data_IF_547762322459
#
_entry.id   IF_547762322459
#
_cell.length_a   1.000
_cell.length_b   1.000
_cell.length_c   1.000
_cell.angle_alpha   90.00
_cell.angle_beta   90.00
_cell.angle_gamma   90.00
#
_symmetry.space_group_name_H-M   'P 1'
#
loop_
_entity.id
_entity.type
_entity.pdbx_description
1 polymer ?
#
# COMPACT_ATOMS: atom_id res chain seq x y z
N UNK A 1 12.58 -49.53 -45.65
CA UNK A 1 12.79 -48.95 -44.65
C UNK A 1 10.77 -49.28 -44.53
N UNK A 2 10.53 -50.88 -44.15
CA UNK A 2 8.83 -51.22 -43.87
C UNK A 2 7.67 -50.28 -43.55
N UNK A 3 6.72 -50.21 -44.66
CA UNK A 3 5.52 -49.44 -44.44
C UNK A 3 4.60 -49.30 -42.81
N UNK A 4 5.03 -50.47 -42.30
CA UNK A 4 4.37 -50.83 -40.86
C UNK A 4 5.14 -49.99 -39.87
N UNK A 5 6.42 -50.01 -40.04
CA UNK A 5 7.66 -49.78 -38.97
C UNK A 5 7.16 -48.13 -39.20
N UNK A 6 6.74 -47.46 -40.42
CA UNK A 6 6.58 -45.90 -40.40
C UNK A 6 5.11 -45.61 -39.50
N UNK A 7 4.13 -46.26 -39.78
CA UNK A 7 3.18 -46.12 -38.95
C UNK A 7 2.67 -46.38 -37.48
N UNK A 8 3.85 -47.44 -37.05
CA UNK A 8 4.09 -47.62 -35.43
C UNK A 8 4.42 -46.19 -35.06
N UNK A 9 5.42 -45.87 -35.68
CA UNK A 9 6.68 -44.98 -35.40
C UNK A 9 5.34 -43.87 -34.93
N UNK A 10 4.81 -43.11 -36.31
CA UNK A 10 3.63 -42.00 -36.17
C UNK A 10 2.99 -42.26 -34.93
N UNK A 11 2.41 -43.28 -34.99
CA UNK A 11 0.71 -44.17 -34.03
C UNK A 11 1.40 -43.73 -32.20
N UNK A 12 2.77 -43.91 -32.49
CA UNK A 12 3.28 -43.52 -31.14
C UNK A 12 3.66 -42.05 -30.62
N UNK A 13 4.31 -41.51 -31.80
CA UNK A 13 4.38 -39.85 -31.75
C UNK A 13 3.47 -39.21 -31.03
N UNK A 14 2.21 -39.45 -31.80
CA UNK A 14 1.08 -38.89 -31.64
C UNK A 14 0.44 -39.72 -30.20
N UNK A 15 0.33 -40.10 -29.77
CA UNK A 15 0.48 -41.04 -28.75
C UNK A 15 0.99 -40.31 -27.61
N UNK A 16 2.22 -40.12 -27.66
CA UNK A 16 2.86 -39.17 -26.73
C UNK A 16 2.95 -37.84 -27.08
N UNK A 17 2.56 -37.07 -27.95
CA UNK A 17 2.39 -35.73 -28.34
C UNK A 17 0.40 -35.76 -27.37
N UNK A 18 -0.02 -36.39 -27.29
CA UNK A 18 -1.61 -35.69 -26.85
C UNK A 18 -1.46 -36.61 -24.98
N UNK A 19 -0.02 -37.28 -24.59
CA UNK A 19 -0.10 -37.22 -23.28
C UNK A 19 0.39 -35.94 -22.67
N UNK A 20 1.56 -35.67 -23.32
CA UNK A 20 2.06 -34.31 -23.20
C UNK A 20 1.08 -32.87 -23.21
N UNK A 21 0.28 -32.89 -23.72
CA UNK A 21 -0.80 -31.87 -23.94
C UNK A 21 -1.53 -31.93 -22.82
N UNK A 22 -2.22 -33.40 -22.09
CA UNK A 22 -3.12 -33.46 -21.09
C UNK A 22 -1.93 -33.25 -19.94
N UNK A 23 -0.87 -33.64 -19.97
CA UNK A 23 0.06 -33.33 -18.79
C UNK A 23 -0.01 -31.67 -18.66
N UNK A 24 0.43 -31.05 -19.59
CA UNK A 24 0.86 -29.80 -19.46
C UNK A 24 -0.99 -29.10 -19.04
N UNK A 25 -2.04 -29.70 -19.36
CA UNK A 25 -3.56 -29.34 -19.24
C UNK A 25 -3.38 -29.50 -17.82
N UNK A 26 -3.51 -30.45 -17.36
CA UNK A 26 -3.79 -30.75 -15.68
C UNK A 26 -3.03 -29.91 -14.54
N UNK A 27 -1.47 -30.19 -15.14
CA UNK A 27 -0.48 -28.85 -15.13
C UNK A 27 -0.86 -27.39 -14.99
N UNK A 28 -1.63 -26.87 -15.66
CA UNK A 28 -2.53 -25.52 -15.68
C UNK A 28 -3.77 -25.53 -14.90
N UNK A 29 -4.08 -26.76 -14.89
CA UNK A 29 -5.84 -26.50 -14.39
C UNK A 29 -5.18 -27.08 -13.02
N UNK A 30 -4.32 -26.93 -12.18
CA UNK A 30 -3.71 -27.20 -10.87
C UNK A 30 -3.42 -26.00 -10.39
N UNK A 31 -2.27 -24.93 -11.64
CA UNK A 31 -2.15 -23.66 -11.21
C UNK A 31 -3.58 -22.73 -11.13
N UNK A 32 -3.81 -22.95 -9.26
CA UNK A 32 -4.52 -21.76 -8.75
C UNK A 32 -3.52 -20.66 -8.99
N UNK A 33 -4.18 -20.15 -10.15
CA UNK A 33 -4.25 -18.63 -10.46
C UNK A 33 -4.89 -17.97 -9.00
N UNK A 34 -4.45 -17.86 -7.89
CA UNK A 34 -4.31 -16.93 -6.81
C UNK A 34 -5.20 -15.61 -7.36
N UNK A 35 -6.27 -15.49 -6.61
CA UNK A 35 -7.25 -14.53 -7.52
C UNK A 35 -6.26 -12.88 -6.73
N UNK A 36 -5.86 -12.66 -7.71
CA UNK A 36 -4.67 -11.08 -7.71
C UNK A 36 -6.03 -10.28 -7.49
N UNK A 37 -6.17 -9.59 -6.45
CA UNK A 37 -6.66 -8.70 -6.09
C UNK A 37 -6.21 -6.98 -5.85
N UNK A 38 -6.59 -6.64 -6.57
CA UNK A 38 -5.91 -5.04 -6.25
C UNK A 38 -6.08 -4.70 -5.35
N UNK A 39 -4.15 -3.67 -5.19
CA UNK A 39 -4.62 -3.36 -3.71
C UNK A 39 -5.24 -1.43 -3.78
N UNK A 40 -5.67 -1.12 -2.73
CA UNK A 40 -5.90 0.48 -2.95
C UNK A 40 -5.41 0.98 -1.65
N UNK A 41 -3.95 1.79 -2.02
CA UNK A 41 -3.39 2.44 -1.11
C UNK A 41 -3.59 3.87 -0.46
N UNK A 42 -4.09 4.49 0.68
CA UNK A 42 -3.99 5.43 1.10
C UNK A 42 -3.13 5.82 1.91
N UNK A 43 -2.38 6.88 1.09
CA UNK A 43 -1.45 8.33 1.51
C UNK A 43 -1.40 8.64 2.23
N UNK A 44 -1.46 9.33 3.32
CA UNK A 44 -1.16 10.37 4.40
C UNK A 44 0.00 10.97 4.42
N UNK A 45 0.38 12.17 3.72
CA UNK A 45 1.20 12.52 3.78
C UNK A 45 1.01 14.39 4.09
N UNK A 46 1.87 14.37 5.19
CA UNK A 46 2.40 15.67 5.77
C UNK A 46 3.16 16.67 5.33
N UNK A 47 2.64 18.22 5.49
CA UNK A 47 3.28 18.92 4.38
C UNK A 47 3.22 19.77 5.66
N UNK A 48 3.34 20.17 6.58
CA UNK A 48 3.64 20.82 7.78
C UNK A 48 4.76 21.58 7.40
N UNK A 49 4.84 22.27 8.52
CA UNK A 49 6.06 23.31 8.06
C UNK A 49 7.40 23.22 9.05
N UNK A 50 6.90 21.94 10.08
CA UNK A 50 8.36 20.98 10.32
C UNK A 50 8.71 19.62 9.80
N UNK A 51 8.04 19.36 8.38
CA UNK A 51 8.02 18.47 7.60
C UNK A 51 8.96 18.80 6.04
N UNK A 52 9.28 20.19 5.99
CA UNK A 52 9.30 21.02 5.61
C UNK A 52 10.81 20.26 4.35
N UNK A 53 11.63 19.97 5.30
CA UNK A 53 13.37 19.16 4.64
C UNK A 53 12.63 18.03 4.43
N UNK A 54 11.93 17.28 5.13
CA UNK A 54 11.75 16.00 4.11
C UNK A 54 10.96 16.10 2.94
N UNK A 55 10.23 16.78 2.46
CA UNK A 55 9.21 16.32 1.67
C UNK A 55 10.18 15.68 0.72
N UNK A 56 11.25 16.37 -0.39
CA UNK A 56 11.70 15.55 -1.33
C UNK A 56 11.97 14.49 -1.10
N UNK A 57 12.62 13.86 -0.45
CA UNK A 57 12.70 12.45 0.11
C UNK A 57 11.43 11.80 0.01
N UNK A 58 10.36 12.21 1.06
CA UNK A 58 8.96 11.59 1.16
C UNK A 58 8.07 11.49 -0.35
N UNK A 59 8.17 12.77 -1.38
CA UNK A 59 7.81 12.47 -2.45
C UNK A 59 8.88 11.72 -3.25
N UNK A 60 10.04 11.12 -3.29
CA UNK A 60 10.50 9.86 -4.13
C UNK A 60 10.12 8.79 -3.67
N UNK A 61 9.58 8.82 -2.23
CA UNK A 61 9.43 7.50 -1.90
C UNK A 61 8.05 7.32 -2.18
N UNK A 62 7.55 8.22 -2.33
CA UNK A 62 6.09 7.52 -2.79
C UNK A 62 6.01 7.55 -4.33
N UNK A 63 6.56 7.79 -5.34
CA UNK A 63 6.80 7.60 -6.28
C UNK A 63 7.55 6.12 -6.77
N UNK A 64 8.58 5.92 -5.31
CA UNK A 64 8.86 4.38 -5.99
C UNK A 64 7.56 3.29 -5.50
N UNK A 65 6.81 3.84 -4.25
CA UNK A 65 5.66 3.29 -3.93
C UNK A 65 4.84 2.78 -5.37
N UNK A 66 4.54 3.79 -5.76
CA UNK A 66 3.40 3.96 -7.27
C UNK A 66 4.32 2.97 -8.50
N UNK A 67 5.57 3.56 -8.24
CA UNK A 67 6.18 2.66 -9.70
C UNK A 67 6.12 0.72 -9.31
N UNK A 68 6.13 0.50 -7.88
CA UNK A 68 5.77 -0.95 -7.69
C UNK A 68 4.42 -1.24 -7.67
N UNK A 69 3.03 -0.86 -8.26
CA UNK A 69 2.13 -1.21 -7.77
C UNK A 69 1.34 -1.64 -9.46
N UNK A 70 0.54 -2.27 -9.41
CA UNK A 70 0.18 -2.87 -10.97
C UNK A 70 -0.82 -1.66 -11.69
N UNK A 71 -1.12 -1.68 -12.71
CA UNK A 71 -2.07 -1.13 -12.96
C UNK A 71 -3.64 -0.94 -12.42
N UNK A 72 -4.19 -1.82 -12.00
CA UNK A 72 -5.34 -2.48 -11.37
C UNK A 72 -5.62 -1.63 -10.19
N UNK A 73 -4.45 -1.21 -9.72
CA UNK A 73 -4.29 -0.67 -8.15
C UNK A 73 -4.44 0.69 -8.45
N UNK A 74 -5.11 1.32 -6.99
CA UNK A 74 -5.68 2.48 -6.71
C UNK A 74 -5.18 2.84 -5.93
N UNK A 75 -5.06 4.79 -5.46
CA UNK A 75 -4.18 5.38 -4.89
C UNK A 75 -5.27 6.59 -4.55
N UNK A 76 -5.05 6.70 -2.85
CA UNK A 76 -5.61 8.17 -2.93
C UNK A 76 -4.03 8.75 -2.08
N UNK A 77 -4.22 9.83 -2.20
CA UNK A 77 -3.12 10.86 -1.50
C UNK A 77 -4.09 11.97 -0.89
N UNK A 78 -4.06 12.31 0.31
CA UNK A 78 -4.62 12.86 1.71
C UNK A 78 -3.61 13.23 2.19
N UNK A 79 -3.42 15.05 1.90
CA UNK A 79 -2.55 16.02 2.45
C UNK A 79 -2.91 16.39 3.80
N UNK A 80 -1.82 16.30 4.53
CA UNK A 80 -2.10 16.78 6.03
C UNK A 80 -1.48 18.16 6.55
N UNK A 81 -1.82 19.35 6.45
CA UNK A 81 -1.86 19.78 7.21
C UNK A 81 -2.62 20.89 8.42
N UNK A 82 -2.57 21.76 8.39
CA UNK A 82 -3.78 22.46 9.59
C UNK A 82 -4.85 21.48 9.58
N UNK A 83 -5.45 20.83 7.58
CA UNK A 83 -6.24 20.14 7.62
C UNK A 83 -6.29 18.78 6.83
N UNK A 84 -7.22 17.97 6.87
CA UNK A 84 -6.70 16.67 5.94
C UNK A 84 -7.13 16.52 4.58
N UNK A 85 -6.80 16.78 3.42
CA UNK A 85 -7.77 17.14 2.24
C UNK A 85 -7.40 15.66 1.44
N UNK A 86 -7.82 15.63 0.77
CA UNK A 86 -7.59 14.54 -0.24
C UNK A 86 -7.49 15.60 -1.93
N UNK A 87 -6.45 14.82 -2.04
CA UNK A 87 -5.05 15.97 -3.04
C UNK A 87 -5.05 14.94 -4.36
N UNK A 88 -5.33 13.43 -4.72
CA UNK A 88 -5.73 12.63 -5.56
C UNK A 88 -6.28 11.62 -5.54
N UNK A 89 -7.09 10.81 -6.95
CA UNK A 89 -7.61 9.89 -6.62
C UNK A 89 -7.41 8.85 -7.95
N UNK A 90 -7.04 7.70 -7.70
CA UNK A 90 -6.96 7.15 -8.99
C UNK A 90 -6.28 5.98 -9.09
N UNK A 91 -5.77 5.84 -10.53
CA UNK A 91 -5.03 4.86 -10.47
C UNK A 91 -3.23 5.21 -9.98
N UNK A 92 -2.73 4.22 -9.63
CA UNK A 92 -1.42 4.19 -9.93
C UNK A 92 -0.47 4.27 -10.52
N UNK A 93 -1.00 3.86 -11.98
CA UNK A 93 0.27 4.42 -12.90
C UNK A 93 -0.18 5.39 -13.48
N UNK A 94 -0.93 6.44 -13.22
CA UNK A 94 -1.16 8.18 -13.62
C UNK A 94 -0.20 8.68 -12.85
N UNK A 95 0.84 8.62 -13.46
CA UNK A 95 1.80 9.38 -13.12
C UNK A 95 2.15 10.93 -13.16
N UNK A 96 1.17 11.67 -14.51
CA UNK A 96 0.83 12.82 -14.61
C UNK A 96 0.00 13.48 -13.36
N UNK A 97 -0.86 12.34 -13.32
CA UNK A 97 -2.11 13.04 -12.03
C UNK A 97 -1.46 13.04 -10.61
N UNK A 98 -0.72 12.17 -10.39
CA UNK A 98 0.45 12.07 -8.91
C UNK A 98 1.22 12.89 -9.23
N UNK A 99 2.00 13.73 -10.36
CA UNK A 99 2.99 14.87 -10.07
C UNK A 99 2.23 15.76 -9.87
N UNK A 100 1.27 15.74 -10.45
CA UNK A 100 0.38 17.65 -10.23
C UNK A 100 0.03 17.55 -8.80
N UNK A 101 -0.41 16.48 -8.42
CA UNK A 101 -0.99 16.44 -7.19
C UNK A 101 0.07 16.65 -6.05
N UNK A 102 1.18 15.93 -6.24
CA UNK A 102 2.60 16.13 -5.11
C UNK A 102 3.19 17.62 -5.51
N UNK A 103 3.16 18.59 -6.40
CA UNK A 103 3.21 19.66 -6.65
C UNK A 103 2.65 20.66 -5.84
N UNK A 104 1.19 20.33 -5.93
CA UNK A 104 0.40 21.02 -4.82
C UNK A 104 0.41 20.91 -3.18
N UNK A 105 1.29 19.42 -3.19
CA UNK A 105 1.90 18.79 -1.69
C UNK A 105 3.06 19.44 -1.22
N UNK A 106 3.73 19.90 -2.37
CA UNK A 106 5.13 20.61 -2.04
C UNK A 106 5.04 22.36 -1.82
N UNK A 107 3.40 22.70 -1.75
CA UNK A 107 3.29 24.17 -1.76
C UNK A 107 3.30 24.58 -0.32
N UNK A 108 3.75 24.80 0.58
CA UNK A 108 4.15 25.14 1.99
C UNK A 108 3.14 26.84 2.00
N UNK A 109 2.30 26.41 2.77
CA UNK A 109 1.61 28.12 3.81
C UNK A 109 2.06 28.24 4.67
N UNK A 110 2.68 29.70 4.73
CA UNK A 110 3.40 30.07 6.12
C UNK A 110 2.31 29.94 7.32
N UNK A 111 0.85 30.51 7.18
CA UNK A 111 0.04 30.33 7.78
C UNK A 111 -0.40 29.31 8.86
N UNK A 112 0.42 27.91 7.69
CA UNK A 112 -0.45 26.91 8.42
C UNK A 112 0.56 25.94 9.52
N UNK A 113 -0.14 26.21 10.59
CA UNK A 113 0.61 25.91 11.87
C UNK A 113 0.37 24.27 12.47
N UNK A 114 -0.69 23.99 11.80
CA UNK A 114 -0.89 22.53 12.37
C UNK A 114 -0.48 21.03 11.48
N UNK A 115 -0.91 19.96 12.24
CA UNK A 115 -0.64 18.53 11.47
C UNK A 115 -1.85 17.66 11.70
N UNK A 116 -2.61 17.90 10.73
CA UNK A 116 -4.23 17.04 11.32
C UNK A 116 -3.99 16.03 10.81
N UNK A 117 -3.12 14.97 11.17
CA UNK A 117 -2.76 13.81 11.25
C UNK A 117 -3.93 12.24 11.73
N UNK A 118 -4.58 12.59 12.87
CA UNK A 118 -5.90 12.06 13.33
C UNK A 118 -6.53 11.68 12.32
N UNK A 119 -6.76 13.35 11.67
CA UNK A 119 -8.46 13.61 10.54
C UNK A 119 -7.47 12.43 9.43
N UNK A 120 -6.74 12.52 9.31
CA UNK A 120 -6.03 12.30 7.66
C UNK A 120 -6.16 10.25 7.86
N UNK A 121 -5.45 9.90 8.97
CA UNK A 121 -5.67 8.14 9.17
C UNK A 121 -7.49 8.06 9.36
N UNK A 122 -8.39 8.95 9.74
CA UNK A 122 -9.36 8.72 10.18
C UNK A 122 -10.34 8.58 8.51
N UNK A 123 -9.85 9.54 7.68
CA UNK A 123 -10.18 9.42 6.28
C UNK A 123 -9.64 8.46 5.59
N UNK A 124 -8.55 8.16 5.72
CA UNK A 124 -8.07 7.07 5.28
C UNK A 124 -8.55 5.88 5.72
N UNK A 125 -8.90 5.70 6.78
CA UNK A 125 -9.18 4.13 7.00
C UNK A 125 -10.95 3.89 6.66
N UNK A 126 -11.88 5.23 6.35
CA UNK A 126 -12.82 5.42 5.86
C UNK A 126 -12.91 5.28 4.25
N UNK A 127 -11.95 5.48 3.37
CA UNK A 127 -11.58 5.30 2.25
C UNK A 127 -10.88 3.28 1.66
N UNK A 128 -10.67 2.83 3.04
CA UNK A 128 -9.76 1.81 3.16
C UNK A 128 -11.35 0.80 3.19
N UNK A 129 -12.33 1.36 3.94
CA UNK A 129 -13.64 0.49 4.16
C UNK A 129 -14.23 0.30 2.79
N UNK A 130 -14.16 1.44 1.91
CA UNK A 130 -14.84 1.63 0.84
C UNK A 130 -14.33 0.80 -0.67
N UNK A 131 -13.01 0.73 -0.42
CA UNK A 131 -11.84 0.29 -1.14
C UNK A 131 -12.04 -1.25 -1.01
N UNK A 132 -12.16 -1.88 0.18
CA UNK A 132 -12.15 -3.23 0.52
C UNK A 132 -13.66 -3.40 0.32
N UNK A 133 -15.08 -2.79 0.45
CA UNK A 133 -16.33 -2.98 -0.72
C UNK A 133 -16.24 -3.48 -1.70
N UNK A 134 -15.62 -3.00 -2.69
CA UNK A 134 -15.30 -2.82 -4.17
C UNK A 134 -13.86 -4.12 -4.52
N UNK A 135 -13.66 -4.84 -3.56
CA UNK A 135 -12.72 -5.82 -3.88
C UNK A 135 -11.34 -5.90 -3.35
N UNK A 136 -10.85 -4.37 -3.19
CA UNK A 136 -9.15 -3.97 -2.31
C UNK A 136 -8.55 -4.96 -1.74
N UNK A 137 -7.75 -4.78 -1.91
CA UNK A 137 -6.54 -5.03 -0.48
C UNK A 137 -6.57 -3.50 -0.11
N UNK A 138 -6.60 -3.22 1.37
CA UNK A 138 -6.83 -1.69 1.86
C UNK A 138 -5.23 -1.29 2.18
N UNK A 139 -4.52 -0.89 2.03
CA UNK A 139 -3.55 -0.31 2.93
C UNK A 139 -3.13 1.02 3.27
N UNK A 140 -3.24 1.67 4.24
CA UNK A 140 -2.73 2.89 4.88
C UNK A 140 -1.17 3.34 5.12
N UNK A 141 -0.33 4.30 4.30
CA UNK A 141 0.80 4.67 4.17
C UNK A 141 0.84 6.11 5.42
N UNK A 142 1.15 6.13 6.20
CA UNK A 142 1.40 7.35 6.81
C UNK A 142 2.88 7.86 6.41
N UNK A 143 3.15 9.08 6.07
CA UNK A 143 4.55 9.45 5.88
C UNK A 143 4.85 10.86 6.32
N UNK A 144 5.61 11.31 7.42
CA UNK A 144 5.88 12.39 7.90
C UNK A 144 6.36 12.02 9.08
N UNK A 145 6.94 13.33 10.55
CA UNK A 145 7.33 13.15 11.43
C UNK A 145 6.80 12.55 12.19
N UNK A 146 5.66 12.48 12.79
CA UNK A 146 3.83 12.47 13.29
C UNK A 146 3.99 13.12 14.37
N UNK A 147 4.56 14.55 14.66
CA UNK A 147 4.57 15.53 15.58
C UNK A 147 3.46 15.68 15.56
N UNK A 148 2.45 15.66 17.07
CA UNK A 148 0.98 16.58 17.27
C UNK A 148 1.46 18.14 17.00
N UNK A 149 0.61 18.87 16.49
CA UNK A 149 0.90 20.27 15.80
C UNK A 149 -0.65 20.98 16.06
N UNK A 150 -0.67 21.69 16.13
CA UNK A 150 -2.23 22.30 16.14
C UNK A 150 -3.25 21.95 16.85
N UNK A 151 -4.89 21.98 16.64
CA UNK A 151 -5.59 21.41 17.16
C UNK A 151 -5.91 20.45 17.53
N UNK A 152 -6.06 19.88 18.95
CA UNK A 152 -5.53 18.76 19.54
C UNK A 152 -6.83 17.59 19.46
N UNK A 153 -8.07 17.68 18.86
CA UNK A 153 -9.25 16.88 17.93
C UNK A 153 -8.60 16.61 17.12
N UNK A 154 -7.82 17.38 16.39
CA UNK A 154 -7.07 16.71 14.56
C UNK A 154 -5.68 15.97 14.96
N UNK A 155 -5.29 15.76 16.07
CA UNK A 155 -4.24 15.10 16.23
C UNK A 155 -4.42 13.42 16.17
N UNK A 156 -3.13 12.75 16.18
CA UNK A 156 -3.52 11.57 16.36
C UNK A 156 -3.38 11.22 18.29
N UNK A 157 -4.91 10.52 18.27
CA UNK A 157 -5.25 10.17 19.50
C UNK A 157 -4.22 8.32 19.72
N UNK A 158 -3.37 8.46 20.44
CA UNK A 158 -2.49 6.91 20.65
C UNK A 158 -3.13 6.04 21.51
N UNK A 159 -4.62 6.62 22.58
CA UNK A 159 -5.28 5.97 23.29
C UNK A 159 -6.39 5.30 22.45
N UNK A 160 -6.81 5.95 21.60
CA UNK A 160 -7.85 5.20 21.03
C UNK A 160 -7.58 4.95 19.42
N UNK A 161 -6.23 5.23 18.58
CA UNK A 161 -5.99 4.63 18.00
C UNK A 161 -6.30 3.03 17.14
N UNK A 162 -5.96 2.30 18.43
CA UNK A 162 -5.73 0.92 18.49
C UNK A 162 -6.72 0.15 17.88
N UNK A 163 -7.74 0.68 18.76
CA UNK A 163 -9.32 0.73 18.83
C UNK A 163 -9.64 0.37 17.27
N UNK A 164 -9.64 1.81 16.59
CA UNK A 164 -10.10 1.84 15.41
C UNK A 164 -9.65 1.17 14.39
N UNK A 165 -7.99 1.07 14.12
CA UNK A 165 -7.67 -0.46 13.75
C UNK A 165 -8.00 -1.38 13.56
N UNK A 166 -8.61 -2.04 15.08
CA UNK A 166 -9.05 -3.10 15.51
C UNK A 166 -10.41 -3.26 14.75
N UNK A 167 -11.19 -1.93 14.84
CA UNK A 167 -12.26 -1.93 14.21
C UNK A 167 -12.70 -1.85 12.25
N UNK A 168 -11.73 -1.13 12.49
CA UNK A 168 -11.39 -1.48 10.44
C UNK A 168 -11.18 -2.74 10.25
N UNK A 169 -9.69 -3.97 10.50
CA UNK A 169 -9.69 -5.04 10.41
C UNK A 169 -11.15 -5.78 10.57
N UNK A 170 -12.02 -5.61 11.39
CA UNK A 170 -12.94 -6.00 11.71
C UNK A 170 -13.82 -6.56 10.31
N UNK A 171 -13.76 -5.44 9.39
CA UNK A 171 -14.28 -5.50 7.89
C UNK A 171 -13.05 -5.73 6.71
N UNK A 172 -11.94 -5.54 6.95
CA UNK A 172 -10.94 -5.32 6.56
C UNK A 172 -9.55 -6.20 7.04
N UNK A 173 -9.73 -7.51 7.37
CA UNK A 173 -8.58 -8.31 8.06
C UNK A 173 -7.25 -8.22 7.55
N UNK A 174 -6.99 -7.73 5.70
CA UNK A 174 -6.30 -7.84 5.21
C UNK A 174 -5.61 -6.17 5.42
N UNK A 175 -5.95 -5.57 5.93
CA UNK A 175 -5.77 -4.39 6.05
C UNK A 175 -4.02 -4.19 6.62
N UNK A 176 -3.21 -3.79 5.76
CA UNK A 176 -1.84 -3.15 6.05
C UNK A 176 -1.72 -1.78 6.88
N UNK A 177 -0.38 -1.54 7.26
CA UNK A 177 0.04 -0.14 7.68
C UNK A 177 1.41 0.13 7.26
N UNK A 178 2.04 1.49 6.98
CA UNK A 178 3.22 1.24 6.69
C UNK A 178 3.38 2.97 7.26
N UNK A 179 3.88 3.03 8.02
CA UNK A 179 4.57 4.62 8.96
C UNK A 179 6.19 4.78 8.39
N UNK A 180 6.37 5.89 7.83
CA UNK A 180 7.82 6.19 7.35
C UNK A 180 8.04 7.98 8.08
N UNK A 181 9.55 7.85 7.86
CA UNK A 181 9.79 9.14 8.32
C UNK A 181 9.62 9.87 9.75
N UNK A 182 9.00 9.09 10.54
CA UNK A 182 9.15 9.56 11.98
C UNK A 182 9.85 9.28 12.84
N UNK A 183 9.72 10.40 13.74
CA UNK A 183 10.86 10.22 14.79
C UNK A 183 11.05 8.69 15.58
N UNK A 184 12.01 8.43 15.68
CA UNK A 184 12.28 6.72 16.46
C UNK A 184 11.38 6.76 17.52
N UNK A 185 11.31 7.98 18.25
CA UNK A 185 10.17 7.58 19.57
C UNK A 185 8.55 7.54 19.05
N UNK A 186 8.56 8.26 18.19
CA UNK A 186 7.29 8.01 17.52
C UNK A 186 6.88 6.51 17.06
N UNK A 187 8.22 6.14 16.08
CA UNK A 187 7.74 4.20 15.40
C UNK A 187 8.04 3.46 16.74
N UNK A 188 8.58 4.08 17.83
CA UNK A 188 8.77 2.83 19.28
C UNK A 188 7.12 3.01 19.15
N UNK A 189 6.52 4.46 19.41
CA UNK A 189 4.95 3.97 19.46
C UNK A 189 3.79 3.24 19.35
N UNK A 190 4.12 3.80 17.68
CA UNK A 190 3.82 3.07 16.89
C UNK A 190 3.68 1.67 16.64
N UNK A 191 4.84 1.34 17.38
CA UNK A 191 4.95 -0.41 17.01
C UNK A 191 4.55 -0.92 18.48
N UNK A 192 4.50 -0.16 19.86
CA UNK A 192 3.90 -0.62 21.35
C UNK A 192 2.23 -0.79 20.91
N UNK A 193 1.80 0.27 19.93
CA UNK A 193 -0.02 0.33 19.90
C UNK A 193 -0.27 -0.68 18.64
N UNK A 194 -0.03 -0.89 17.87
CA UNK A 194 -0.02 -1.13 16.85
C UNK A 194 0.11 -2.47 16.06
N UNK A 195 1.35 -3.06 16.60
CA UNK A 195 2.06 -4.19 16.91
C UNK A 195 1.47 -5.49 16.75
N UNK A 196 0.57 -5.16 18.60
CA UNK A 196 -0.54 -6.55 18.68
C UNK A 196 -1.80 -6.51 17.82
N UNK A 197 -2.03 -5.96 17.26
CA UNK A 197 -3.38 -5.45 16.37
C UNK A 197 -2.91 -5.98 14.91
N UNK A 198 -2.04 -5.52 14.47
CA UNK A 198 -1.73 -5.75 12.87
C UNK A 198 -1.05 -6.51 12.87
N UNK A 199 -0.20 -7.27 14.03
CA UNK A 199 1.28 -8.08 13.68
C UNK A 199 2.60 -7.83 12.60
N UNK A 200 3.11 -8.44 12.89
CA UNK A 200 4.73 -7.78 11.48
C UNK A 200 4.45 -8.07 10.75
N UNK A 201 3.55 -8.77 10.21
CA UNK A 201 3.42 -9.18 8.40
C UNK A 201 2.56 -7.66 7.55
N UNK A 202 1.71 -7.31 8.69
CA UNK A 202 0.62 -6.23 8.01
C UNK A 202 1.39 -4.78 9.18
N UNK A 203 2.43 -4.10 9.63
CA UNK A 203 2.51 -3.62 10.14
C UNK A 203 4.15 -3.22 9.36
N UNK A 204 4.57 -2.27 8.73
CA UNK A 204 6.02 -2.04 8.12
C UNK A 204 6.01 -0.22 8.82
N UNK A 205 7.39 -0.52 9.28
CA UNK A 205 8.22 0.49 10.85
C UNK A 205 9.52 0.98 9.36
N UNK A 206 9.47 2.15 9.15
CA UNK A 206 11.20 2.30 8.79
C UNK A 206 11.24 3.52 9.22
N UNK A 207 12.37 3.65 9.76
CA UNK A 207 13.23 4.94 10.08
C UNK A 207 13.73 5.61 8.42
N UNK A 208 13.84 6.57 8.21
CA UNK A 208 14.19 7.40 7.26
C UNK A 208 15.74 6.84 5.68
N UNK A 209 16.32 6.02 6.95
CA UNK A 209 17.55 5.40 5.93
C UNK A 209 17.29 4.23 5.44
N UNK A 210 16.07 3.34 5.00
CA UNK A 210 15.75 2.06 4.55
C UNK A 210 14.50 2.14 3.91
N UNK A 211 14.68 3.27 3.29
CA UNK A 211 13.42 2.72 2.39
C UNK A 211 12.92 1.63 1.01
N UNK A 212 13.91 1.13 1.13
CA UNK A 212 13.67 -0.12 -0.36
C UNK A 212 13.45 -1.59 0.83
N UNK A 213 14.13 -1.83 1.56
CA UNK A 213 13.68 -2.22 3.06
C UNK A 213 12.31 -2.49 2.87
N UNK A 214 11.75 -1.08 3.46
CA UNK A 214 10.20 -1.02 3.35
C UNK A 214 9.48 -1.42 2.84
N UNK A 215 9.76 -0.82 1.68
CA UNK A 215 9.16 -0.73 0.42
C UNK A 215 8.77 -2.31 0.33
N UNK A 216 10.17 -3.38 0.42
CA UNK A 216 9.63 -4.47 0.24
C UNK A 216 8.90 -5.11 0.99
N UNK A 217 8.75 -5.04 2.48
CA UNK A 217 7.93 -5.37 3.35
C UNK A 217 6.64 -5.25 2.95
N UNK A 218 6.29 -3.85 2.45
CA UNK A 218 5.10 -3.24 2.22
C UNK A 218 4.61 -4.14 1.13
N UNK A 219 4.90 -4.27 -0.30
CA UNK A 219 4.14 -5.17 -1.03
C UNK A 219 4.45 -6.54 -0.35
N UNK A 220 5.30 -7.31 0.60
CA UNK A 220 5.11 -8.71 1.20
C UNK A 220 3.40 -8.45 1.87
N UNK A 221 3.64 -7.65 2.79
CA UNK A 221 2.03 -7.12 3.68
C UNK A 221 0.90 -7.10 2.35
N UNK A 222 1.14 -6.75 1.19
CA UNK A 222 0.10 -6.70 0.56
C UNK A 222 -0.45 -8.04 -0.20
N UNK A 223 0.52 -8.86 0.18
CA UNK A 223 0.33 -10.39 -0.82
C UNK A 223 0.92 -10.67 -1.63
N UNK A 224 1.49 -10.22 -2.03
CA UNK A 224 2.77 -9.78 -3.85
C UNK A 224 3.77 -10.44 -3.63
#
# INVERSE_FOLDING_TARGET
MNKNKKLITIGLLILIASLVIKLIAVGLSNIKIDDFKPAAIMFVVDSSASNQANLPEQKKFLKQICAQLDPEDQIKIIKVSEDAYLIYEGSAQNSSGINKSMDAFTQYDPEDKGTAYGDGIKKAFTYALTMKKEGYIPAVVVIGDLENEGATEKQVDWDTLPQNVKNVQNYAPDLAMMFLFAHPQKLDLVKEKLSPILGETKLVISPEQNADKALRRFIEALGR
#
